data_IF_772484769170
#
_entry.id   IF_772484769170
#
_cell.length_a   1.000
_cell.length_b   1.000
_cell.length_c   1.000
_cell.angle_alpha   90.00
_cell.angle_beta   90.00
_cell.angle_gamma   90.00
#
_symmetry.space_group_name_H-M   'P 1'
#
loop_
_entity.id
_entity.type
_entity.pdbx_description
1 polymer ?
#
# COMPACT_ATOMS: atom_id res chain seq x y z
N UNK A 1 17.40 2.30 2.20
CA UNK A 1 16.89 2.70 0.67
C UNK A 1 18.73 3.58 0.19
N UNK A 2 19.20 3.08 -0.90
CA UNK A 2 20.34 3.46 -1.52
C UNK A 2 19.69 4.43 -2.53
N UNK A 3 20.67 5.21 -3.12
CA UNK A 3 20.51 6.40 -3.92
C UNK A 3 19.90 5.93 -5.08
N UNK A 4 20.12 5.02 -5.46
CA UNK A 4 19.69 4.67 -6.83
C UNK A 4 18.32 4.04 -6.71
N UNK A 5 17.76 3.31 -5.82
CA UNK A 5 16.34 3.30 -5.24
C UNK A 5 15.42 4.57 -4.73
N UNK A 6 16.07 5.60 -4.70
CA UNK A 6 15.39 6.83 -4.30
C UNK A 6 15.21 7.39 -5.54
N UNK A 7 15.94 7.65 -6.59
CA UNK A 7 16.03 8.06 -7.95
C UNK A 7 14.93 7.55 -8.95
N UNK A 8 15.04 6.23 -9.24
CA UNK A 8 14.67 5.26 -9.96
C UNK A 8 13.10 3.77 -9.05
N UNK A 9 12.97 4.15 -8.05
CA UNK A 9 12.81 3.31 -7.04
C UNK A 9 10.80 3.59 -7.27
N UNK A 10 9.89 3.39 -7.58
CA UNK A 10 8.46 3.22 -7.89
C UNK A 10 8.03 3.43 -5.96
N UNK A 11 9.11 2.65 -5.49
CA UNK A 11 8.51 2.40 -4.03
C UNK A 11 8.09 3.61 -3.04
N UNK A 12 9.02 4.60 -3.33
CA UNK A 12 8.84 5.69 -2.43
C UNK A 12 7.54 6.70 -2.60
N UNK A 13 6.71 6.02 -3.99
CA UNK A 13 5.21 6.86 -3.82
C UNK A 13 4.51 5.63 -4.16
N UNK A 14 4.37 5.00 -4.77
CA UNK A 14 3.59 3.35 -4.68
C UNK A 14 2.52 3.59 -3.56
N UNK A 15 2.89 3.85 -1.89
CA UNK A 15 2.11 4.17 -1.22
C UNK A 15 1.70 5.61 -1.10
N UNK A 16 1.79 6.40 -1.64
CA UNK A 16 1.10 8.14 -2.15
C UNK A 16 -0.36 7.44 -3.12
N UNK A 17 0.09 6.68 -3.68
CA UNK A 17 -1.25 5.96 -4.76
C UNK A 17 -2.11 5.42 -4.12
N UNK A 18 -3.31 5.77 -3.59
CA UNK A 18 -4.32 5.45 -2.51
C UNK A 18 -4.88 3.92 -3.79
N UNK A 19 -5.21 3.79 -4.96
CA UNK A 19 -5.58 2.93 -5.49
C UNK A 19 -4.75 2.02 -5.52
N UNK A 20 -3.40 1.94 -5.25
CA UNK A 20 -2.66 0.92 -5.47
C UNK A 20 -2.77 -0.28 -3.79
N UNK A 21 -3.50 0.26 -2.61
CA UNK A 21 -3.58 -0.59 -1.86
C UNK A 21 -4.69 -0.25 -0.81
N UNK A 22 -5.90 0.64 -1.85
CA UNK A 22 -6.89 0.67 -0.77
C UNK A 22 -8.02 -0.69 -1.22
N UNK A 23 -8.32 -1.50 -2.16
CA UNK A 23 -8.61 -2.78 -2.13
C UNK A 23 -7.99 -3.84 -1.09
N UNK A 24 -7.00 -4.10 -0.57
CA UNK A 24 -6.05 -4.57 0.57
C UNK A 24 -6.48 -4.11 1.92
N UNK A 25 -6.51 -2.73 1.95
CA UNK A 25 -6.87 -2.16 3.28
C UNK A 25 -8.44 -2.50 3.56
N UNK A 26 -8.97 -1.96 2.41
CA UNK A 26 -10.56 -2.74 2.54
C UNK A 26 -11.01 -4.18 3.15
N UNK A 27 -10.51 -4.82 2.25
CA UNK A 27 -10.02 -6.15 2.26
C UNK A 27 -9.84 -6.69 4.44
N UNK A 28 -8.96 -6.27 4.68
CA UNK A 28 -8.52 -6.21 5.85
C UNK A 28 -9.64 -5.74 6.66
N UNK A 29 -10.03 -4.49 6.91
CA UNK A 29 -11.26 -4.29 7.48
C UNK A 29 -12.87 -5.23 7.49
N UNK A 30 -12.56 -5.91 6.39
CA UNK A 30 -14.15 -6.47 5.90
C UNK A 30 -13.66 -7.96 6.81
N UNK A 31 -12.58 -8.30 6.64
CA UNK A 31 -11.83 -9.54 7.05
C UNK A 31 -12.06 -9.36 8.68
N UNK A 32 -11.62 -8.20 9.35
CA UNK A 32 -11.64 -7.80 10.96
C UNK A 32 -12.91 -8.22 11.58
N UNK A 33 -14.26 -7.66 10.66
CA UNK A 33 -15.51 -7.19 11.23
C UNK A 33 -16.23 -8.56 10.94
N UNK A 34 -15.76 -9.51 10.47
CA UNK A 34 -16.16 -10.36 9.99
C UNK A 34 -15.92 -11.84 10.57
N UNK A 35 -15.55 -11.68 12.03
CA UNK A 35 -14.73 -12.23 13.18
C UNK A 35 -15.83 -12.05 14.53
N UNK A 36 -16.55 -10.88 14.42
CA UNK A 36 -17.37 -10.54 15.48
C UNK A 36 -19.02 -11.61 15.29
#
# INVERSE_FOLDING_TARGET
>A
MCEFCTEHGEGKKWYLQMKNYADELLQQELSANQKD
#
